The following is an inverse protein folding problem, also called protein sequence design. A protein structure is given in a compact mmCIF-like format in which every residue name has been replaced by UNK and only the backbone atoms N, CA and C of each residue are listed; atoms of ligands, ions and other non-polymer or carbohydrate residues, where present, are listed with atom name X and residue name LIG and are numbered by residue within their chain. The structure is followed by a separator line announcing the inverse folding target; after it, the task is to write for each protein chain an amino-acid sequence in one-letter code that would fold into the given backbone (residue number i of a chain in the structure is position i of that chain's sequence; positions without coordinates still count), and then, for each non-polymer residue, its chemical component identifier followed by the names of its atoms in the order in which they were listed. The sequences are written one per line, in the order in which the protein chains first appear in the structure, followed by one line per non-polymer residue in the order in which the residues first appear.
data_IF_702612217168
#
_entry.id   IF_702612217168
#
_cell.length_a   1.000
_cell.length_b   1.000
_cell.length_c   1.000
_cell.angle_alpha   90.00
_cell.angle_beta   90.00
_cell.angle_gamma   90.00
#
_symmetry.space_group_name_H-M   'P 1'
#
loop_
_entity.id
_entity.type
_entity.pdbx_description
1 polymer ?
#
# COMPACT_ATOMS: atom_id res chain seq x y z
N UNK A 1 -8.67 7.81 -3.60
CA UNK A 1 -9.76 8.30 -4.69
C UNK A 1 -9.58 9.84 -4.52
N UNK A 2 -10.37 10.33 -3.95
CA UNK A 2 -10.24 11.98 -4.09
C UNK A 2 -8.84 12.27 -3.67
N UNK A 3 -8.35 12.24 -3.30
CA UNK A 3 -6.62 12.62 -2.96
C UNK A 3 -5.62 12.35 -4.50
N UNK A 4 -6.20 11.34 -5.12
CA UNK A 4 -5.64 11.31 -6.63
C UNK A 4 -6.17 12.44 -7.41
N UNK A 5 -7.83 12.43 -7.17
CA UNK A 5 -8.87 13.01 -7.76
C UNK A 5 -8.34 14.77 -8.09
N UNK A 6 -8.08 14.78 -6.47
CA UNK A 6 -7.81 16.35 -6.28
C UNK A 6 -6.21 16.92 -6.61
N UNK A 7 -5.21 16.00 -6.50
CA UNK A 7 -4.18 16.23 -7.02
C UNK A 7 -3.78 16.66 -8.66
N UNK A 8 -5.02 15.83 -10.02
CA UNK A 8 -5.05 16.15 -11.08
C UNK A 8 -5.93 17.27 -11.02
N UNK A 9 -6.42 17.65 -10.22
CA UNK A 9 -7.26 18.89 -10.71
C UNK A 9 -6.28 20.35 -10.21
N UNK A 10 -5.62 20.39 -9.09
CA UNK A 10 -4.46 21.26 -8.62
C UNK A 10 -3.42 21.40 -9.36
N UNK A 11 -2.57 20.06 -9.51
CA UNK A 11 -1.19 19.73 -10.12
C UNK A 11 -1.14 18.97 -10.91
N UNK A 12 -1.64 19.30 -12.43
CA UNK A 12 -1.97 17.96 -13.50
C UNK A 12 -0.70 17.51 -13.97
N UNK A 13 0.40 18.68 -13.88
CA UNK A 13 2.13 18.17 -14.51
C UNK A 13 2.73 16.75 -13.63
N UNK A 14 2.48 17.34 -11.51
CA UNK A 14 2.97 16.44 -10.94
C UNK A 14 2.35 15.19 -11.08
N UNK A 15 0.68 14.88 -11.37
CA UNK A 15 -0.07 13.85 -11.52
C UNK A 15 0.51 12.93 -12.63
N UNK A 16 0.56 13.67 -13.86
CA UNK A 16 1.25 13.06 -14.80
C UNK A 16 2.56 12.28 -14.31
N UNK A 17 3.44 12.85 -14.19
CA UNK A 17 5.22 12.35 -13.62
C UNK A 17 4.34 11.53 -12.88
N UNK A 18 3.94 11.61 -12.12
CA UNK A 18 3.91 10.42 -10.84
C UNK A 18 3.01 9.26 -11.10
N UNK A 19 2.04 9.48 -11.63
CA UNK A 19 1.46 8.43 -12.11
C UNK A 19 1.96 7.52 -13.44
N UNK A 20 2.55 7.91 -14.32
CA UNK A 20 3.74 7.94 -15.64
C UNK A 20 4.90 6.87 -15.02
N UNK A 21 5.58 7.90 -13.91
CA UNK A 21 7.14 7.41 -13.41
C UNK A 21 6.81 5.62 -12.84
N UNK A 22 5.66 5.76 -11.38
CA UNK A 22 5.64 4.64 -10.37
C UNK A 22 4.33 3.89 -11.27
N UNK A 23 4.53 3.93 -12.53
CA UNK A 23 3.02 2.93 -13.08
C UNK A 23 3.18 1.73 -12.48
N UNK A 24 4.16 0.63 -12.56
CA UNK A 24 4.22 -0.47 -12.53
C UNK A 24 4.18 -0.77 -10.77
N UNK A 25 4.67 0.30 -9.80
CA UNK A 25 4.07 0.11 -8.73
C UNK A 25 2.45 0.18 -8.29
N UNK A 26 2.15 1.66 -9.19
CA UNK A 26 0.64 1.69 -8.89
C UNK A 26 -0.34 0.59 -9.54
N UNK A 27 0.37 -0.20 -11.01
CA UNK A 27 -0.13 -1.25 -10.83
C UNK A 27 -0.53 -2.27 -9.93
N UNK A 28 0.67 -2.98 -9.34
CA UNK A 28 0.23 -3.76 -8.13
C UNK A 28 -0.18 -3.21 -6.78
N UNK A 29 -0.57 -1.76 -6.79
CA UNK A 29 -1.21 -1.34 -5.93
C UNK A 29 -3.01 -1.39 -6.11
N UNK A 30 -2.88 -1.27 -6.99
CA UNK A 30 -3.99 -1.30 -7.37
C UNK A 30 -5.04 -2.87 -7.75
N UNK A 31 -3.84 -3.92 -8.27
CA UNK A 31 -4.37 -5.13 -8.15
C UNK A 31 -4.35 -6.01 -6.72
N UNK A 32 -3.42 -5.09 -5.37
CA UNK A 32 -3.70 -5.32 -4.13
C UNK A 32 -5.07 -4.81 -3.58
N UNK A 33 -5.54 -3.81 -4.18
CA UNK A 33 -6.64 -2.94 -3.37
C UNK A 33 -7.85 -3.97 -4.17
N UNK A 34 -7.56 -4.02 -5.44
CA UNK A 34 -8.88 -5.26 -6.14
C UNK A 34 -9.05 -6.06 -4.92
N UNK A 35 -7.54 -7.07 -4.95
CA UNK A 35 -7.31 -8.51 -4.39
C UNK A 35 -8.20 -8.36 -2.43
N UNK A 36 -8.02 -7.29 -2.14
CA UNK A 36 -8.68 -6.61 -0.93
C UNK A 36 -10.28 -7.01 -0.96
N UNK A 37 -10.56 -5.98 -1.92
CA UNK A 37 -12.08 -5.78 -2.09
C UNK A 37 -12.71 -6.83 -2.15
N UNK A 38 -12.22 -7.64 -2.97
CA UNK A 38 -12.66 -9.51 -3.67
C UNK A 38 -12.37 -10.14 -2.54
N UNK A 39 -11.38 -10.29 -1.57
CA UNK A 39 -11.31 -11.23 -0.63
C UNK A 39 -12.70 -11.59 0.45
N UNK A 40 -13.11 -9.69 1.27
CA UNK A 40 -14.00 -9.88 1.58
C UNK A 40 -15.20 -10.44 1.27
N UNK A 41 -15.75 -10.42 0.40
CA UNK A 41 -16.68 -10.63 -0.27
C UNK A 41 -16.81 -11.73 -0.69
N UNK A 42 -15.72 -12.73 -0.98
CA UNK A 42 -15.77 -14.11 -1.60
C UNK A 42 -15.05 -15.26 -0.40
N UNK A 43 -14.75 -14.58 0.74
CA UNK A 43 -14.34 -15.51 1.81
C UNK A 43 -15.53 -16.33 2.76
N UNK A 44 -16.47 -15.68 2.57
CA UNK A 44 -17.78 -16.62 3.46
C UNK A 44 -18.60 -17.14 2.02
N UNK A 45 -18.80 -17.39 0.62
CA UNK A 45 -19.06 -18.06 -0.16
C UNK A 45 -19.20 -19.42 -0.36
N UNK A 46 -18.00 -20.01 0.36
CA UNK A 46 -17.86 -21.01 0.22
C UNK A 46 -17.20 -21.90 1.41
N UNK A 47 -17.87 -22.70 2.22
CA UNK A 47 -17.25 -23.69 3.57
C UNK A 47 -16.71 -23.83 3.38
N UNK A 48 -15.58 -24.07 2.90
CA UNK A 48 -14.03 -24.73 2.93
C UNK A 48 -13.29 -23.98 3.45
N UNK A 49 -12.35 -24.79 4.47
CA UNK A 49 -10.91 -24.00 5.09
C UNK A 49 -10.05 -23.65 4.00
N UNK A 50 -9.72 -24.69 2.93
CA UNK A 50 -8.92 -24.15 2.00
C UNK A 50 -9.53 -23.04 1.55
N UNK A 51 -10.56 -22.80 1.01
CA UNK A 51 -11.02 -21.62 0.19
C UNK A 51 -10.95 -20.16 1.48
N UNK A 52 -11.12 -20.71 2.52
CA UNK A 52 -10.85 -19.35 3.40
C UNK A 52 -9.53 -18.89 3.43
N UNK A 53 -8.82 -19.84 3.57
CA UNK A 53 -7.58 -19.49 4.04
C UNK A 53 -6.71 -18.74 3.14
N UNK A 54 -7.37 -19.49 1.52
CA UNK A 54 -7.41 -18.66 0.45
C UNK A 54 -7.09 -17.14 0.33
N UNK A 55 -8.72 -17.14 0.65
CA UNK A 55 -8.89 -15.57 0.75
C UNK A 55 -8.37 -14.61 2.09
N UNK A 56 -8.42 -15.40 3.50
CA UNK A 56 -7.47 -14.22 4.12
C UNK A 56 -6.12 -14.41 4.04
N UNK A 57 -5.21 -15.31 3.08
CA UNK A 57 -3.73 -14.43 2.23
C UNK A 57 -4.18 -13.69 1.32
N UNK A 58 -4.95 -13.53 0.38
CA UNK A 58 -5.14 -12.14 -0.38
C UNK A 58 -5.61 -10.70 0.36
N UNK A 59 -6.48 -10.91 1.67
CA UNK A 59 -6.56 -10.01 2.67
C UNK A 59 -5.19 -9.56 3.07
N UNK A 60 -4.45 -10.37 3.56
CA UNK A 60 -3.47 -9.69 4.02
C UNK A 60 -2.78 -9.13 3.37
N UNK A 61 -2.07 -9.76 2.00
CA UNK A 61 -1.28 -9.66 0.73
C UNK A 61 -1.91 -7.93 0.30
N UNK A 62 -3.50 -8.43 0.35
CA UNK A 62 -3.59 -6.87 -0.20
C UNK A 62 -4.16 -5.51 1.26
N UNK A 63 -3.72 -6.15 2.17
CA UNK A 63 -3.56 -4.79 2.91
C UNK A 63 -2.32 -4.65 3.47
N UNK A 64 -1.24 -5.61 3.25
CA UNK A 64 -0.15 -5.04 3.53
C UNK A 64 0.86 -3.88 2.08
N UNK A 65 0.57 -4.75 1.01
CA UNK A 65 1.06 -4.15 -0.29
C UNK A 65 1.35 -2.51 -0.66
N UNK A 66 0.28 -2.02 -0.30
CA UNK A 66 -0.47 -0.72 -0.46
C UNK A 66 0.33 0.26 0.55
N UNK A 67 0.56 0.36 2.03
CA UNK A 67 1.00 0.63 2.96
C UNK A 67 2.97 0.57 2.22
N UNK A 68 3.65 -0.33 1.38
CA UNK A 68 5.13 -0.38 1.61
C UNK A 68 5.27 0.63 0.32
N UNK A 69 4.13 0.18 -0.79
CA UNK A 69 4.26 0.52 -2.37
C UNK A 69 4.25 2.02 -1.99
N UNK A 70 3.58 2.61 -1.20
CA UNK A 70 3.34 4.15 -0.75
C UNK A 70 4.37 4.69 0.10
N UNK A 71 5.05 3.95 1.01
CA UNK A 71 6.41 4.08 1.72
C UNK A 71 7.55 4.38 1.04
N UNK A 72 7.82 3.09 0.00
CA UNK A 72 8.48 3.38 -0.84
C UNK A 72 8.38 4.68 -1.80
N UNK A 73 7.25 4.58 -2.49
CA UNK A 73 7.41 6.29 -3.30
C UNK A 73 7.95 7.55 -2.47
N UNK A 74 7.40 7.50 -0.92
CA UNK A 74 7.51 8.89 -0.51
C UNK A 74 9.00 8.84 0.05
N UNK A 75 9.56 7.42 -0.10
CA UNK A 75 10.95 7.88 0.37
C UNK A 75 12.07 7.95 -1.21
N UNK A 76 11.63 7.65 -1.87
CA UNK A 76 12.22 8.37 -3.55
C UNK A 76 12.09 9.07 -3.84
N UNK A 77 10.71 10.36 -3.10
CA UNK A 77 10.65 12.09 -3.47
C UNK A 77 11.72 12.21 -2.60
N UNK A 78 12.03 12.11 -0.89
CA UNK A 78 12.86 12.35 -0.70
C UNK A 78 14.15 12.30 -1.12
N UNK A 79 14.60 11.31 -1.79
CA UNK A 79 15.79 11.24 -2.20
C UNK A 79 15.80 11.74 -3.66
N UNK A 80 14.86 12.22 -4.16
CA UNK A 80 14.68 12.95 -5.53
C UNK A 80 14.75 11.70 -6.83
N UNK A 81 13.70 11.56 -7.38
CA UNK A 81 13.87 10.80 -9.01
C UNK A 81 14.64 11.36 -10.08
N UNK A 82 15.42 10.80 -10.73
CA UNK A 82 15.41 11.66 -11.94
C UNK A 82 14.40 11.30 -13.10
N UNK A 83 14.56 12.86 -13.33
CA UNK A 83 13.42 12.66 -14.34
C UNK A 83 13.91 13.67 -15.36
N UNK A 84 13.37 13.19 -16.80
CA UNK A 84 14.20 14.16 -17.88
C UNK A 84 13.59 15.47 -17.94
N UNK A 85 14.02 16.00 -19.11
CA UNK A 85 13.70 17.30 -19.69
C UNK A 85 12.25 17.37 -20.45
N UNK A 86 11.68 16.41 -20.33
CA UNK A 86 10.40 16.11 -21.29
C UNK A 86 9.33 15.40 -20.11
N UNK A 87 9.66 15.77 -18.81
CA UNK A 87 9.09 14.95 -17.41
C UNK A 87 8.83 13.78 -16.99
N UNK A 88 9.71 13.09 -18.10
CA UNK A 88 9.46 11.70 -17.58
C UNK A 88 10.51 11.08 -16.63
N UNK A 89 9.97 9.87 -15.69
CA UNK A 89 11.03 9.78 -15.16
C UNK A 89 11.98 8.48 -15.99
N UNK A 90 12.83 8.90 -15.58
CA UNK A 90 14.18 7.70 -16.42
C UNK A 90 14.62 6.68 -15.52
N UNK A 91 14.44 5.82 -15.42
CA UNK A 91 15.15 4.74 -14.71
C UNK A 91 13.95 3.49 -14.60
N UNK A 92 14.63 2.57 -14.37
CA UNK A 92 13.91 0.73 -14.22
C UNK A 92 13.08 1.00 -13.22
N UNK A 93 12.38 0.14 -12.85
CA UNK A 93 11.39 -0.26 -11.82
C UNK A 93 12.34 -0.82 -10.57
N UNK A 94 13.30 -1.64 -10.73
CA UNK A 94 14.43 -1.36 -9.60
C UNK A 94 15.13 -0.46 -9.10
N UNK A 95 14.94 -0.20 -10.28
CA UNK A 95 15.97 1.79 -9.60
C UNK A 95 15.13 2.47 -8.85
N UNK A 96 13.71 2.30 -8.29
CA UNK A 96 13.02 2.93 -7.84
C UNK A 96 13.37 2.20 -6.10
N UNK A 97 13.70 0.70 -6.30
CA UNK A 97 13.68 -0.22 -4.79
C UNK A 97 15.15 -0.04 -4.42
N UNK A 98 15.55 0.94 -4.10
CA UNK A 98 17.10 0.96 -3.24
C UNK A 98 16.78 1.52 -2.13
N UNK A 99 17.79 0.50 -1.65
CA UNK A 99 18.13 0.61 0.30
C UNK A 99 17.23 1.14 1.10
N UNK A 100 17.28 2.95 0.85
CA UNK A 100 16.50 3.77 1.52
C UNK A 100 15.04 3.63 1.34
N UNK A 101 14.61 3.57 -0.39
CA UNK A 101 13.26 3.71 -0.31
C UNK A 101 12.47 2.05 0.29
N UNK A 102 13.21 0.85 0.21
CA UNK A 102 12.56 -0.08 0.96
C UNK A 102 12.20 0.29 2.54
N UNK A 103 13.74 1.02 2.47
CA UNK A 103 13.23 1.15 4.35
C UNK A 103 12.38 1.97 4.68
N UNK A 104 12.05 3.17 3.77
CA UNK A 104 10.48 3.68 3.77
C UNK A 104 9.21 3.18 3.55
N UNK A 105 9.45 2.24 2.99
CA UNK A 105 8.34 1.11 2.50
C UNK A 105 8.30 0.36 3.99
N UNK A 106 9.08 -0.18 4.62
CA UNK A 106 8.28 -1.00 5.86
C UNK A 106 8.24 0.01 7.00
N UNK A 107 9.25 0.93 7.36
CA UNK A 107 8.45 2.37 8.01
C UNK A 107 6.98 2.40 7.69
N UNK A 108 6.60 2.59 6.91
CA UNK A 108 5.45 3.15 6.55
C UNK A 108 4.39 1.66 6.88
N UNK A 109 4.53 0.72 6.30
CA UNK A 109 3.98 -1.10 6.95
C UNK A 109 3.70 -0.09 8.61
N UNK A 110 5.00 -0.27 9.33
CA UNK A 110 5.05 -0.29 11.12
C UNK A 110 3.91 0.45 11.20
N UNK A 111 3.73 1.94 10.78
CA UNK A 111 2.85 3.08 10.63
C UNK A 111 1.98 2.33 10.78
N UNK A 112 1.45 2.34 9.85
CA UNK A 112 -0.31 1.40 9.46
C UNK A 112 -0.40 -0.03 10.52
N UNK A 113 0.61 -0.54 10.95
CA UNK A 113 0.25 -1.31 11.80
C UNK A 113 -0.26 -0.96 13.18
N UNK A 114 0.96 -0.32 13.91
CA UNK A 114 0.39 0.44 14.93
C UNK A 114 -0.28 1.38 15.14
N UNK A 115 -0.98 1.99 13.65
CA UNK A 115 -2.57 2.59 13.93
C UNK A 115 -3.48 1.28 14.09
N UNK A 116 -3.36 0.71 13.08
CA UNK A 116 -4.72 -0.99 13.19
C UNK A 116 -4.70 -1.11 14.76
N UNK A 117 -3.49 -1.42 15.41
CA UNK A 117 -3.00 -1.97 16.94
C UNK A 117 -3.54 -1.15 18.01
N UNK A 118 -3.89 0.03 17.45
CA UNK A 118 -4.65 1.25 18.16
C UNK A 118 -5.85 1.24 18.54
N UNK A 119 -6.09 1.19 16.99
CA UNK A 119 -7.83 1.20 16.82
C UNK A 119 -8.58 -0.35 17.37
N UNK A 120 -7.64 -1.63 17.08
CA UNK A 120 -8.10 -2.82 17.52
C UNK A 120 -8.35 -2.22 19.24
N UNK A 121 -7.19 -1.97 19.93
CA UNK A 121 -7.22 -2.11 21.58
C UNK A 121 -8.36 -0.84 21.81
N UNK A 122 -9.33 -0.22 20.97
CA UNK A 122 -10.50 1.06 21.39
C UNK A 122 -11.43 0.18 21.07
N UNK A 123 -11.48 -1.28 19.91
CA UNK A 123 -12.86 -1.24 19.21
C UNK A 123 -12.87 -2.66 19.80
N UNK A 124 -11.95 -3.59 20.70
CA UNK A 124 -12.41 -4.80 20.89
C UNK A 124 -12.11 -4.74 22.69
N UNK A 125 -12.78 -6.09 23.15
CA UNK A 125 -12.66 -6.32 24.83
C UNK A 125 -11.84 -7.85 24.60
N UNK A 126 -11.66 -8.24 25.93
CA UNK A 126 -10.83 -9.57 25.89
C UNK A 126 -9.66 -9.49 25.83
N UNK A 127 -9.46 -10.86 25.84
CA UNK A 127 -7.95 -11.39 25.24
C UNK A 127 -7.54 -10.65 23.85
N UNK A 128 -8.37 -10.60 23.25
CA UNK A 128 -8.10 -9.78 21.66
C UNK A 128 -7.25 -8.28 21.92
N UNK A 129 -7.79 -7.94 23.15
CA UNK A 129 -7.49 -6.07 23.19
C UNK A 129 -6.29 -6.19 23.55
N UNK A 130 -6.14 -7.55 24.90
CA UNK A 130 -4.07 -7.58 25.18
C UNK A 130 -3.92 -8.04 24.74
N UNK A 131 -3.72 -8.99 23.82
CA UNK A 131 -2.96 -8.98 22.46
C UNK A 131 -2.59 -7.86 21.74
N UNK A 132 -3.86 -7.21 21.54
CA UNK A 132 -3.26 -5.69 20.16
C UNK A 132 -2.91 -4.53 21.27
N UNK A 133 -2.41 -4.66 22.74
CA UNK A 133 -1.78 -3.93 23.50
C UNK A 133 -0.10 -4.33 23.74
N UNK A 134 -0.19 -5.49 23.37
CA UNK A 134 1.29 -6.10 23.88
C UNK A 134 2.23 -6.21 22.13
N UNK A 135 1.23 -6.44 21.14
CA UNK A 135 1.76 -6.21 19.87
C UNK A 135 2.83 -5.08 19.59
#
# INVERSE_FOLDING_TARGET
VCAGGAMFAAFPHWYATLFSGFYIPFVFMLLALILRGVSFKFRAKIDNHKWKSAWDWGMFIGSMLPPILWGVAIANFMVGVPIDESKNVVGGFLQLLHPFALLGGVMFLLLCIVHGLQFLTIRTTGKLRERARIA
#
